data_IF_679569058938
#
_entry.id   IF_679569058938
#
_cell.length_a   1.000
_cell.length_b   1.000
_cell.length_c   1.000
_cell.angle_alpha   90.00
_cell.angle_beta   90.00
_cell.angle_gamma   90.00
#
_symmetry.space_group_name_H-M   'P 1'
#
loop_
_entity.id
_entity.type
_entity.pdbx_description
1 polymer ?
#
# COMPACT_ATOMS: atom_id res chain seq x y z
N UNK A 1 49.73 -19.45 -13.39
CA UNK A 1 49.51 -20.36 -12.63
C UNK A 1 48.88 -20.42 -11.34
N UNK A 2 47.44 -20.37 -11.34
CA UNK A 2 46.54 -21.43 -11.53
C UNK A 2 45.80 -21.08 -9.90
N UNK A 3 44.74 -20.83 -9.40
CA UNK A 3 43.26 -20.93 -9.43
C UNK A 3 42.87 -21.85 -8.23
N UNK A 4 41.79 -21.49 -7.58
CA UNK A 4 40.68 -22.25 -7.15
C UNK A 4 41.16 -22.27 -5.84
N UNK A 5 39.45 -22.21 -4.79
CA UNK A 5 38.45 -22.22 -5.21
C UNK A 5 37.42 -21.44 -3.59
N UNK A 6 36.64 -20.50 -4.18
CA UNK A 6 35.37 -20.53 -2.80
C UNK A 6 34.92 -22.09 -3.39
N UNK A 7 33.81 -21.36 -1.82
CA UNK A 7 32.74 -22.44 -1.62
C UNK A 7 31.65 -21.80 -0.81
N UNK A 8 31.42 -20.64 -1.37
CA UNK A 8 30.41 -19.90 -0.37
C UNK A 8 28.43 -20.01 -0.46
N UNK A 9 28.59 -21.08 0.39
CA UNK A 9 27.48 -22.15 0.37
C UNK A 9 26.04 -20.94 0.50
N UNK A 10 24.76 -21.23 -0.42
CA UNK A 10 23.68 -20.34 -0.22
C UNK A 10 22.75 -20.87 1.49
N UNK A 11 22.85 -19.88 2.40
CA UNK A 11 21.72 -19.96 2.92
C UNK A 11 20.62 -19.38 2.52
N UNK A 12 19.49 -19.65 2.21
CA UNK A 12 18.18 -19.42 1.74
C UNK A 12 17.54 -18.59 3.04
N UNK A 13 17.73 -17.24 3.13
CA UNK A 13 16.34 -16.70 3.81
C UNK A 13 15.90 -15.42 3.14
N UNK A 14 14.79 -15.09 3.21
CA UNK A 14 14.41 -14.15 2.41
C UNK A 14 14.50 -12.49 3.05
N UNK A 15 15.82 -12.18 2.46
CA UNK A 15 16.25 -11.14 2.48
C UNK A 15 16.03 -10.50 1.48
N UNK A 16 15.26 -9.36 2.10
CA UNK A 16 14.37 -8.65 1.10
C UNK A 16 15.39 -7.18 0.81
N UNK A 17 15.59 -7.19 -0.28
CA UNK A 17 17.23 -6.46 -1.04
C UNK A 17 17.05 -5.15 -0.55
N UNK A 18 18.17 -4.53 0.19
CA UNK A 18 18.35 -3.44 0.36
C UNK A 18 19.01 -2.62 -0.66
N UNK A 19 18.21 -1.55 -1.05
CA UNK A 19 18.56 -0.73 -1.94
C UNK A 19 19.21 0.55 -1.89
N UNK A 20 19.93 1.03 -3.29
CA UNK A 20 20.94 2.80 -2.69
C UNK A 20 20.40 3.40 -3.80
N UNK A 21 20.59 5.05 -3.46
CA UNK A 21 20.87 5.94 -4.36
C UNK A 21 21.68 6.08 -5.44
N UNK A 22 21.56 6.05 -6.58
CA UNK A 22 22.16 6.72 -7.35
C UNK A 22 21.55 7.59 -8.58
N UNK A 23 22.48 8.40 -9.54
CA UNK A 23 22.05 9.52 -10.02
C UNK A 23 20.90 8.43 -11.10
N UNK A 24 20.13 9.88 -11.33
CA UNK A 24 18.62 9.16 -11.78
C UNK A 24 19.85 9.15 -13.69
N UNK A 25 18.72 8.09 -13.93
CA UNK A 25 19.54 7.50 -15.81
C UNK A 25 18.77 8.21 -16.52
N UNK A 26 17.69 9.06 -16.53
CA UNK A 26 17.14 9.93 -17.45
C UNK A 26 17.15 11.18 -16.79
N UNK A 27 17.77 11.37 -16.19
CA UNK A 27 18.39 12.93 -15.84
C UNK A 27 16.83 13.61 -15.30
N UNK A 28 15.75 13.59 -14.64
CA UNK A 28 14.89 14.35 -14.71
C UNK A 28 14.54 14.22 -13.52
N UNK A 29 15.73 13.56 -12.12
CA UNK A 29 15.99 13.93 -10.70
C UNK A 29 17.19 13.53 -10.42
N UNK A 30 17.09 14.32 -9.39
CA UNK A 30 18.97 14.66 -8.70
C UNK A 30 19.22 13.47 -8.56
N UNK A 31 18.62 12.11 -8.10
CA UNK A 31 18.76 10.33 -7.70
C UNK A 31 17.40 9.82 -7.75
N UNK A 32 17.90 8.69 -7.94
CA UNK A 32 16.68 7.55 -8.17
C UNK A 32 17.19 6.18 -7.38
N UNK A 33 16.10 5.63 -6.44
CA UNK A 33 16.66 4.47 -5.74
C UNK A 33 16.75 3.31 -6.27
N UNK A 34 17.36 2.58 -6.16
CA UNK A 34 17.61 1.27 -7.02
C UNK A 34 17.57 0.17 -5.91
N UNK A 35 16.58 -1.06 -6.71
CA UNK A 35 16.63 -2.05 -5.90
C UNK A 35 17.31 -3.36 -6.60
N UNK A 36 18.41 -4.07 -6.31
CA UNK A 36 19.46 -4.89 -7.00
C UNK A 36 19.21 -4.77 -8.93
N UNK A 37 20.02 -3.44 -8.43
CA UNK A 37 20.09 -2.61 -9.80
C UNK A 37 18.84 -2.39 -11.00
N UNK A 38 17.86 -2.35 -10.11
CA UNK A 38 16.50 -1.70 -11.29
C UNK A 38 15.97 -0.74 -10.60
N UNK A 39 15.92 0.46 -11.52
CA UNK A 39 15.38 1.72 -10.88
C UNK A 39 14.05 1.35 -10.41
N UNK A 40 13.84 2.28 -9.26
CA UNK A 40 12.69 2.03 -8.40
C UNK A 40 11.45 3.53 -8.80
N UNK A 41 9.84 3.62 -8.71
CA UNK A 41 9.79 5.19 -8.64
C UNK A 41 10.09 5.62 -6.98
N UNK A 42 10.65 5.66 -6.44
CA UNK A 42 11.34 6.53 -5.74
C UNK A 42 12.85 7.51 -5.93
N UNK A 43 12.29 8.41 -5.71
CA UNK A 43 13.31 9.49 -6.33
C UNK A 43 13.49 11.14 -5.30
N UNK A 44 14.42 11.25 -5.29
CA UNK A 44 15.32 12.67 -4.40
C UNK A 44 15.56 13.71 -5.04
N UNK A 45 15.32 15.05 -4.54
CA UNK A 45 15.42 16.09 -5.46
C UNK A 45 15.98 16.96 -4.14
N UNK A 46 17.02 17.65 -4.54
CA UNK A 46 17.59 18.74 -3.34
C UNK A 46 17.39 18.27 -2.19
N UNK A 47 17.46 16.88 -2.04
CA UNK A 47 17.47 16.14 -0.49
C UNK A 47 15.84 15.85 0.27
N UNK A 48 15.30 16.55 -0.70
CA UNK A 48 13.72 15.86 -0.52
C UNK A 48 13.43 14.39 -1.42
N UNK A 49 12.87 13.36 -0.54
CA UNK A 49 12.33 12.31 -1.04
C UNK A 49 11.06 11.85 -1.36
N UNK A 50 10.47 11.39 -2.43
CA UNK A 50 9.20 11.37 -2.91
C UNK A 50 8.79 10.60 -4.01
N UNK A 51 7.58 9.80 -4.62
CA UNK A 51 7.51 8.91 -5.43
C UNK A 51 7.31 9.81 -7.07
N UNK A 52 8.11 8.83 -7.61
CA UNK A 52 8.56 9.11 -8.90
C UNK A 52 7.14 9.26 -10.11
N UNK A 53 6.36 10.69 -9.55
CA UNK A 53 4.55 10.77 -10.10
C UNK A 53 4.97 10.84 -11.96
N UNK A 54 6.03 10.62 -12.58
CA UNK A 54 6.46 10.87 -13.69
C UNK A 54 5.17 11.17 -14.90
N UNK A 55 4.95 12.57 -14.73
CA UNK A 55 3.74 12.71 -15.47
C UNK A 55 3.92 13.20 -16.87
N UNK A 56 2.47 13.19 -17.37
CA UNK A 56 2.75 13.76 -19.21
C UNK A 56 1.94 14.59 -19.11
N UNK A 57 2.45 16.23 -20.32
CA UNK A 57 1.60 16.76 -20.67
C UNK A 57 0.53 15.97 -21.95
N UNK A 58 -0.57 15.83 -22.03
CA UNK A 58 -1.25 15.10 -22.76
C UNK A 58 -2.53 16.18 -23.42
N UNK A 59 -3.08 16.07 -24.53
CA UNK A 59 -4.47 17.16 -24.51
C UNK A 59 -4.86 17.07 -23.56
N UNK A 60 -5.82 18.53 -23.43
CA UNK A 60 -6.52 18.58 -22.20
C UNK A 60 -8.28 17.69 -22.76
N UNK A 61 -8.20 16.61 -21.95
CA UNK A 61 -9.68 15.85 -22.18
C UNK A 61 -10.85 16.34 -22.08
N UNK A 62 -10.96 17.81 -21.00
CA UNK A 62 -11.90 18.81 -21.09
C UNK A 62 -11.96 19.47 -22.61
N UNK A 63 -10.77 19.87 -23.01
CA UNK A 63 -11.01 20.86 -24.07
C UNK A 63 -11.00 22.49 -23.81
N UNK A 64 -11.06 22.69 -22.59
CA UNK A 64 -10.24 23.58 -21.73
C UNK A 64 -9.06 24.25 -21.50
N UNK A 65 -8.06 23.89 -22.06
CA UNK A 65 -6.56 23.74 -21.95
C UNK A 65 -6.25 23.39 -23.25
N UNK A 66 -4.81 23.56 -24.15
CA UNK A 66 -3.95 23.25 -25.07
C UNK A 66 -3.83 21.63 -24.23
N UNK A 67 -2.93 21.85 -22.89
CA UNK A 67 -2.51 20.39 -22.87
C UNK A 67 -3.18 20.31 -20.73
N UNK A 68 -2.80 19.05 -20.36
CA UNK A 68 -3.16 18.99 -18.93
C UNK A 68 -2.34 18.42 -18.30
N UNK A 69 -1.45 18.37 -17.18
CA UNK A 69 -0.47 17.48 -16.80
C UNK A 69 -1.05 16.13 -16.36
N UNK A 70 -0.88 14.91 -16.56
CA UNK A 70 -1.42 13.56 -15.94
C UNK A 70 -0.28 13.26 -15.22
N UNK A 71 -0.76 12.29 -13.98
CA UNK A 71 0.43 11.57 -13.19
C UNK A 71 -0.65 10.03 -13.47
N UNK A 72 0.34 9.49 -13.04
CA UNK A 72 0.01 8.21 -13.25
C UNK A 72 -1.47 7.63 -13.96
N UNK A 73 -1.97 8.36 -15.56
CA UNK A 73 -2.89 7.89 -16.03
C UNK A 73 -4.08 9.38 -15.85
N UNK A 74 -3.60 9.74 -14.45
CA UNK A 74 -5.00 10.66 -14.20
C UNK A 74 -4.42 12.59 -13.81
N UNK A 75 -5.79 12.68 -14.34
CA UNK A 75 -5.45 14.59 -15.13
C UNK A 75 -4.83 15.06 -13.72
N UNK A 76 -4.35 16.07 -13.39
CA UNK A 76 -3.57 17.24 -12.33
C UNK A 76 -4.54 18.64 -12.38
N UNK A 77 -3.99 19.62 -11.67
CA UNK A 77 -4.94 21.01 -11.93
C UNK A 77 -3.51 21.61 -13.08
N UNK A 78 -2.30 20.86 -13.13
CA UNK A 78 -1.57 21.73 -14.07
C UNK A 78 -1.97 21.95 -15.27
N UNK A 79 -1.96 22.76 -16.33
CA UNK A 79 -2.49 22.97 -17.42
C UNK A 79 -1.53 23.77 -17.93
N UNK A 80 -1.38 23.64 -19.33
CA UNK A 80 -0.78 24.75 -20.17
C UNK A 80 -1.54 25.20 -21.64
N UNK A 81 -1.08 26.37 -21.77
CA UNK A 81 -1.80 26.96 -22.75
C UNK A 81 -0.99 28.28 -23.33
N UNK A 82 -0.80 28.02 -24.80
CA UNK A 82 0.64 28.38 -25.82
C UNK A 82 1.73 28.88 -25.08
N UNK A 83 2.48 27.55 -24.36
CA UNK A 83 3.75 27.04 -23.61
C UNK A 83 3.84 27.50 -22.63
N UNK A 84 2.56 28.45 -22.19
CA UNK A 84 2.57 29.22 -20.49
C UNK A 84 1.71 28.30 -19.49
N UNK A 85 2.68 27.52 -18.58
CA UNK A 85 2.05 27.03 -17.31
C UNK A 85 1.42 27.69 -15.93
N UNK A 86 0.24 26.45 -16.12
CA UNK A 86 -0.78 27.57 -15.13
C UNK A 86 -1.71 26.41 -14.43
N UNK A 87 -2.30 26.90 -13.39
CA UNK A 87 -3.23 25.79 -12.38
C UNK A 87 -4.58 26.50 -13.10
N UNK A 88 -5.41 25.34 -13.31
CA UNK A 88 -6.81 25.18 -13.55
C UNK A 88 -7.63 25.54 -11.99
N UNK A 89 -7.81 26.71 -12.01
CA UNK A 89 -8.35 27.05 -10.62
C UNK A 89 -9.99 27.19 -10.99
N UNK A 90 -11.10 26.61 -10.26
CA UNK A 90 -12.42 26.32 -10.51
C UNK A 90 -12.89 27.70 -10.27
N UNK A 91 -14.10 28.04 -11.71
CA UNK A 91 -14.60 28.73 -11.93
C UNK A 91 -15.04 29.80 -10.81
N UNK A 92 -14.39 30.98 -10.51
CA UNK A 92 -15.41 32.05 -9.73
C UNK A 92 -16.70 31.70 -9.37
N UNK A 93 -17.37 31.52 -8.04
CA UNK A 93 -18.53 31.67 -7.75
C UNK A 93 -19.32 32.64 -8.43
N UNK A 94 -20.09 33.08 -9.38
CA UNK A 94 -20.79 33.83 -9.76
C UNK A 94 -20.93 35.17 -8.86
N UNK A 95 -20.74 36.60 -9.04
CA UNK A 95 -20.36 37.34 -8.55
C UNK A 95 -21.93 37.50 -7.85
N UNK A 96 -21.82 37.49 -6.50
CA UNK A 96 -22.85 37.54 -5.84
C UNK A 96 -23.92 38.70 -6.59
N UNK A 97 -25.37 38.22 -6.89
CA UNK A 97 -25.75 39.60 -7.22
C UNK A 97 -26.44 40.76 -6.30
N UNK A 98 -26.06 41.89 -6.13
CA UNK A 98 -26.30 42.59 -5.31
C UNK A 98 -27.76 43.12 -5.26
N UNK A 99 -28.04 42.38 -4.10
CA UNK A 99 -29.71 42.38 -3.66
C UNK A 99 -29.78 44.03 -3.24
N UNK A 100 -31.08 44.81 -3.72
CA UNK A 100 -31.00 45.73 -3.79
C UNK A 100 -31.43 46.18 -2.31
N UNK A 101 -30.39 47.26 -1.61
CA UNK A 101 -31.26 47.35 -0.07
C UNK A 101 -32.58 48.21 -0.14
N UNK A 102 -33.03 47.16 0.88
CA UNK A 102 -34.32 47.43 1.12
C UNK A 102 -34.39 48.83 2.35
N UNK A 103 -35.05 49.79 2.18
CA UNK A 103 -34.65 50.84 2.51
C UNK A 103 -34.88 51.20 4.55
N UNK A 104 -34.01 51.91 4.67
CA UNK A 104 -34.34 52.23 6.15
C UNK A 104 -35.38 52.76 7.04
N UNK A 105 -35.87 52.43 8.08
CA UNK A 105 -36.95 52.99 8.86
C UNK A 105 -35.90 54.58 9.88
N UNK A 106 -36.40 55.71 9.12
CA UNK A 106 -35.97 56.63 9.57
C UNK A 106 -35.99 57.06 11.21
N UNK A 107 -34.71 57.76 11.80
CA UNK A 107 -34.54 58.08 13.47
C UNK A 107 -36.04 58.81 14.12
N UNK A 108 -36.34 58.11 15.40
CA UNK A 108 -36.99 59.31 15.62
C UNK A 108 -36.09 59.17 17.63
N UNK A 109 -35.87 60.37 17.63
CA UNK A 109 -35.12 60.99 19.18
C UNK A 109 -35.89 60.45 20.10
N UNK A 110 -34.95 59.99 21.15
CA UNK A 110 -35.68 60.14 22.51
C UNK A 110 -34.17 59.89 23.18
N UNK A 111 -33.73 60.93 24.19
CA UNK A 111 -32.62 60.98 24.86
C UNK A 111 -32.78 60.55 25.86
N UNK A 112 -32.00 59.78 26.62
CA UNK A 112 -31.75 59.23 28.15
C UNK A 112 -30.21 59.02 28.68
N UNK A 113 -29.77 59.59 29.16
CA UNK A 113 -27.94 59.44 29.91
C UNK A 113 -27.68 58.41 29.63
N UNK A 114 -26.49 57.79 29.95
CA UNK A 114 -25.47 56.98 30.49
C UNK A 114 -24.96 56.58 31.67
N UNK A 115 -26.02 55.42 32.08
CA UNK A 115 -25.68 54.91 34.01
C UNK A 115 -24.10 54.04 32.93
N UNK A 116 -23.65 54.06 34.72
CA UNK A 116 -22.04 53.45 34.32
C UNK A 116 -22.13 51.61 34.34
N UNK A 117 -22.28 51.26 33.33
CA UNK A 117 -21.86 49.61 33.40
C UNK A 117 -20.29 49.46 33.44
N UNK A 118 -20.31 48.22 34.68
CA UNK A 118 -18.77 47.80 35.33
C UNK A 118 -17.85 47.37 34.27
N UNK A 119 -16.91 47.53 33.86
CA UNK A 119 -15.84 46.63 33.60
C UNK A 119 -15.46 45.51 34.83
N UNK A 120 -16.28 44.14 34.47
CA UNK A 120 -15.90 43.00 34.67
C UNK A 120 -15.22 43.07 33.65
N UNK A 121 -13.59 42.35 33.73
CA UNK A 121 -12.18 42.09 33.44
C UNK A 121 -12.62 40.26 33.26
N UNK A 122 -11.94 40.15 32.66
CA UNK A 122 -11.61 38.92 32.12
C UNK A 122 -10.87 38.15 33.22
N UNK A 123 -11.13 37.08 34.38
CA UNK A 123 -10.52 36.74 35.53
C UNK A 123 -10.65 35.44 34.91
N UNK A 124 -8.56 35.27 35.08
CA UNK A 124 -8.33 33.71 34.87
C UNK A 124 -9.03 32.67 35.51
N UNK A 125 -9.34 31.69 35.27
CA UNK A 125 -9.54 30.91 35.82
C UNK A 125 -8.61 29.60 35.15
N UNK A 126 -7.49 29.81 36.24
CA UNK A 126 -6.27 28.80 36.39
C UNK A 126 -7.32 27.56 36.48
N UNK A 127 -6.70 26.67 35.48
CA UNK A 127 -7.03 24.87 35.75
C UNK A 127 -5.92 24.30 36.31
N UNK A 128 -6.43 24.44 37.36
CA UNK A 128 -5.76 23.67 38.84
C UNK A 128 -5.71 21.54 38.50
N UNK A 129 -4.73 21.35 38.13
CA UNK A 129 -4.65 19.73 37.87
C UNK A 129 -5.25 19.08 39.23
N UNK A 130 -6.45 18.09 38.39
CA UNK A 130 -7.38 17.22 39.50
C UNK A 130 -6.04 15.63 39.72
N UNK A 131 -5.45 15.93 41.02
CA UNK A 131 -4.89 14.53 42.16
C UNK A 131 -6.26 13.89 42.11
N UNK A 132 -6.00 12.34 41.65
CA UNK A 132 -6.66 11.46 41.96
C UNK A 132 -5.35 9.97 41.44
N UNK A 133 -5.16 9.44 42.16
CA UNK A 133 -4.74 8.79 42.85
C UNK A 133 -3.25 8.56 42.93
N UNK A 134 -2.42 8.60 43.97
CA UNK A 134 -1.11 7.63 44.46
C UNK A 134 -2.05 7.49 45.20
N UNK A 135 -1.67 5.66 45.68
CA UNK A 135 -1.15 4.76 45.97
C UNK A 135 -0.99 3.65 46.01
N UNK A 136 0.12 2.64 44.66
CA UNK A 136 0.48 1.48 44.67
C UNK A 136 1.78 1.27 45.19
N UNK A 137 2.16 1.64 46.01
CA UNK A 137 3.87 1.03 46.49
C UNK A 137 3.82 -0.52 46.46
N UNK A 138 4.10 -1.20 45.15
CA UNK A 138 4.61 -2.59 45.12
C UNK A 138 6.10 -2.92 44.92
N UNK A 139 7.00 -3.26 45.51
CA UNK A 139 8.39 -3.39 45.61
C UNK A 139 8.60 -4.48 44.48
N UNK A 140 9.32 -3.70 44.02
CA UNK A 140 10.17 -4.85 42.59
C UNK A 140 10.27 -6.23 43.55
N UNK A 141 10.21 -7.70 42.50
CA UNK A 141 11.25 -8.24 42.22
C UNK A 141 11.78 -9.12 40.98
N UNK A 142 13.25 -7.99 40.76
CA UNK A 142 14.21 -8.95 40.17
C UNK A 142 14.17 -10.31 39.83
N UNK A 143 14.14 -10.89 38.54
CA UNK A 143 13.37 -12.19 38.00
C UNK A 143 13.47 -12.40 37.14
N UNK A 144 15.30 -12.75 36.76
CA UNK A 144 15.70 -13.66 35.50
C UNK A 144 15.55 -14.77 35.90
N UNK A 145 13.95 -15.37 35.55
CA UNK A 145 13.36 -16.71 35.81
C UNK A 145 12.61 -16.62 34.11
N UNK A 146 12.54 -17.71 33.37
CA UNK A 146 11.22 -17.93 32.28
C UNK A 146 10.10 -18.22 32.51
N UNK A 147 9.19 -16.86 31.97
CA UNK A 147 8.26 -16.94 32.65
C UNK A 147 7.21 -17.58 31.03
N UNK A 148 6.98 -18.74 30.92
CA UNK A 148 6.31 -18.98 29.79
C UNK A 148 4.92 -18.72 30.06
N UNK A 149 4.48 -17.52 28.62
CA UNK A 149 3.23 -17.20 28.52
C UNK A 149 2.80 -18.07 27.48
N UNK A 150 1.88 -18.72 28.14
CA UNK A 150 1.69 -20.01 26.70
C UNK A 150 0.40 -19.13 26.07
N UNK A 151 1.08 -18.48 25.17
CA UNK A 151 -0.30 -18.00 23.63
C UNK A 151 -0.54 -19.17 23.21
N UNK A 152 -1.91 -19.51 23.29
CA UNK A 152 -2.50 -20.67 22.70
C UNK A 152 -3.31 -19.62 21.35
N UNK A 153 -2.26 -20.25 20.26
CA UNK A 153 -2.47 -19.73 19.07
C UNK A 153 -3.27 -21.01 18.09
N UNK A 154 -4.37 -20.84 17.91
CA UNK A 154 -5.51 -22.16 17.08
C UNK A 154 -5.33 -21.93 15.55
N UNK A 155 -4.31 -22.98 14.74
CA UNK A 155 -4.40 -23.08 13.34
C UNK A 155 -5.28 -23.64 13.04
N UNK A 156 -6.60 -23.64 12.24
CA UNK A 156 -7.44 -24.40 11.48
C UNK A 156 -7.04 -24.47 10.21
N UNK A 157 -6.03 -26.01 10.27
CA UNK A 157 -5.98 -27.01 9.29
C UNK A 157 -7.16 -27.34 8.43
N UNK A 158 -7.78 -26.98 7.06
CA UNK A 158 -8.95 -27.52 6.53
C UNK A 158 -7.93 -28.50 5.84
N UNK A 159 -8.04 -29.50 6.04
CA UNK A 159 -8.31 -30.64 4.85
C UNK A 159 -8.80 -30.91 4.37
N UNK A 160 -8.89 -30.60 3.10
CA UNK A 160 -9.70 -31.14 1.85
C UNK A 160 -9.17 -32.67 1.88
N UNK A 161 -10.01 -33.92 1.80
CA UNK A 161 -9.84 -35.11 1.29
C UNK A 161 -10.99 -34.74 -0.20
N UNK A 162 -10.88 -35.53 -0.77
CA UNK A 162 -10.59 -37.08 -1.39
C UNK A 162 -10.20 -36.93 -3.07
N UNK A 163 -9.85 -38.01 -3.70
CA UNK A 163 -10.13 -38.30 -4.63
C UNK A 163 -9.53 -39.89 -5.10
N UNK A 164 -10.32 -40.81 -4.65
CA UNK A 164 -10.13 -42.11 -5.18
C UNK A 164 -9.96 -42.55 -6.42
N UNK A 165 -8.90 -43.09 -6.79
CA UNK A 165 -8.43 -44.40 -7.93
C UNK A 165 -9.55 -45.52 -8.72
N UNK A 166 -10.03 -45.42 -9.49
CA UNK A 166 -10.36 -47.18 -10.03
C UNK A 166 -10.97 -46.94 -11.57
N UNK A 167 -9.38 -47.97 -11.62
CA UNK A 167 -8.77 -48.59 -13.18
C UNK A 167 -10.24 -49.65 -13.28
N UNK A 168 -10.72 -49.34 -14.73
CA UNK A 168 -11.69 -50.68 -14.98
C UNK A 168 -11.72 -50.71 -16.23
N UNK A 169 -11.37 -51.74 -17.47
CA UNK A 169 -10.85 -52.43 -18.34
C UNK A 169 -12.02 -52.04 -19.47
N UNK A 170 -12.30 -52.28 -20.88
CA UNK A 170 -13.06 -52.66 -21.67
C UNK A 170 -13.07 -53.73 -21.83
N UNK A 171 -13.94 -54.54 -22.58
CA UNK A 171 -13.88 -54.67 -24.03
C UNK A 171 -15.39 -54.87 -24.84
N UNK A 172 -15.25 -54.58 -26.25
CA UNK A 172 -15.96 -55.61 -27.10
C UNK A 172 -17.24 -55.35 -27.94
N UNK A 173 -17.48 -55.05 -28.76
CA UNK A 173 -17.57 -54.80 -30.18
C UNK A 173 -19.45 -55.06 -30.33
N UNK A 174 -20.39 -54.51 -30.87
CA UNK A 174 -21.70 -54.68 -31.94
C UNK A 174 -21.53 -53.57 -33.14
N UNK A 175 -22.34 -54.36 -34.02
CA UNK A 175 -22.85 -53.74 -35.40
C UNK A 175 -24.01 -52.82 -35.99
N UNK A 176 -23.56 -52.05 -36.76
CA UNK A 176 -24.05 -51.28 -37.49
C UNK A 176 -25.72 -51.10 -37.66
N UNK A 177 -26.14 -49.94 -37.49
CA UNK A 177 -27.20 -49.34 -38.35
C UNK A 177 -27.08 -48.27 -38.87
N UNK A 178 -27.30 -47.57 -40.27
CA UNK A 178 -27.09 -46.31 -40.56
C UNK A 178 -28.37 -45.80 -40.73
N UNK A 179 -29.62 -44.97 -40.08
CA UNK A 179 -30.50 -44.28 -41.00
C UNK A 179 -30.54 -42.77 -41.18
N UNK A 180 -29.82 -42.18 -42.64
CA UNK A 180 -30.05 -41.00 -43.06
C UNK A 180 -31.12 -39.77 -42.55
N UNK A 181 -31.06 -38.83 -42.05
CA UNK A 181 -31.44 -37.51 -42.24
C UNK A 181 -31.28 -37.25 -43.29
N UNK A 182 -31.90 -36.10 -43.86
CA UNK A 182 -31.91 -35.18 -45.05
C UNK A 182 -30.62 -33.84 -44.30
N UNK A 183 -30.38 -33.34 -45.16
CA UNK A 183 -29.00 -32.28 -45.14
C UNK A 183 -29.85 -31.06 -44.75
N UNK A 184 -29.78 -30.81 -43.61
CA UNK A 184 -30.12 -29.37 -43.23
C UNK A 184 -29.31 -28.51 -43.53
N UNK A 185 -28.59 -27.82 -44.48
CA UNK A 185 -27.70 -27.17 -44.80
C UNK A 185 -27.58 -25.41 -43.98
N UNK A 186 -27.18 -25.95 -42.54
CA UNK A 186 -26.85 -24.65 -41.46
C UNK A 186 -25.52 -24.16 -42.34
N UNK A 187 -25.91 -22.97 -43.10
CA UNK A 187 -24.72 -21.79 -43.10
C UNK A 187 -24.20 -21.52 -41.90
N UNK A 188 -23.26 -22.59 -41.04
CA UNK A 188 -22.86 -21.40 -40.11
C UNK A 188 -21.68 -20.38 -40.48
N UNK A 189 -22.23 -19.16 -40.09
CA UNK A 189 -21.52 -17.82 -40.33
C UNK A 189 -20.04 -18.44 -39.97
N UNK A 190 -18.98 -19.14 -39.72
CA UNK A 190 -18.15 -19.40 -38.91
C UNK A 190 -17.45 -17.80 -38.28
N UNK A 191 -17.33 -17.67 -37.27
CA UNK A 191 -16.72 -16.46 -36.39
C UNK A 191 -15.35 -15.94 -37.25
N UNK A 192 -15.47 -14.82 -38.09
CA UNK A 192 -13.89 -14.39 -38.40
C UNK A 192 -12.79 -14.56 -37.53
N UNK A 193 -11.91 -14.88 -38.09
CA UNK A 193 -10.29 -15.10 -37.53
C UNK A 193 -10.03 -14.10 -36.46
N UNK A 194 -9.34 -14.08 -35.11
CA UNK A 194 -8.76 -13.06 -34.44
C UNK A 194 -7.95 -13.03 -35.39
N UNK A 195 -6.96 -11.27 -34.48
CA UNK A 195 -6.21 -11.03 -34.87
C UNK A 195 -4.45 -12.29 -34.44
N UNK A 196 -3.54 -11.83 -34.55
CA UNK A 196 -2.43 -12.04 -33.44
C UNK A 196 -1.69 -11.38 -32.27
N UNK A 197 -2.00 -12.65 -30.80
CA UNK A 197 -1.47 -11.36 -30.09
C UNK A 197 -0.46 -11.63 -29.25
N UNK A 198 0.90 -11.28 -29.34
CA UNK A 198 2.05 -11.51 -28.46
C UNK A 198 2.16 -10.69 -27.68
N UNK A 199 2.39 -11.04 -26.51
CA UNK A 199 2.77 -10.23 -24.90
C UNK A 199 3.42 -11.16 -23.54
N UNK A 200 4.48 -10.21 -23.41
CA UNK A 200 5.03 -11.22 -22.66
C UNK A 200 3.84 -11.32 -21.27
N UNK A 201 4.22 -12.78 -20.26
CA UNK A 201 2.83 -13.55 -19.64
C UNK A 201 2.91 -12.61 -18.17
N UNK A 202 4.53 -12.08 -17.78
CA UNK A 202 4.76 -11.39 -16.63
C UNK A 202 5.58 -9.83 -16.31
N UNK A 203 5.07 -9.34 -16.07
CA UNK A 203 5.79 -7.86 -15.49
C UNK A 203 6.25 -7.68 -13.89
N UNK A 204 7.10 -7.29 -13.81
CA UNK A 204 7.48 -6.96 -11.98
C UNK A 204 8.27 -5.10 -12.13
N UNK A 205 7.18 -4.78 -10.96
CA UNK A 205 7.22 -3.72 -10.89
C UNK A 205 7.62 -3.08 -9.33
N UNK A 206 8.46 -1.98 -8.98
CA UNK A 206 9.13 -1.74 -7.54
C UNK A 206 8.50 -0.58 -7.76
N UNK A 207 7.93 -0.41 -6.49
CA UNK A 207 7.48 1.11 -5.92
C UNK A 207 6.70 1.96 -6.87
N UNK A 208 6.47 1.74 -8.24
CA UNK A 208 5.44 2.19 -8.83
C UNK A 208 4.17 1.98 -9.35
N UNK A 209 3.10 2.60 -9.15
CA UNK A 209 1.80 2.28 -9.24
C UNK A 209 1.39 2.27 -10.76
N UNK A 210 2.21 2.04 -11.66
CA UNK A 210 1.63 1.79 -12.62
C UNK A 210 3.25 0.93 -13.90
N UNK A 211 2.50 0.99 -14.69
CA UNK A 211 3.55 0.05 -15.81
C UNK A 211 3.21 -0.04 -17.37
N UNK A 212 4.04 0.21 -18.16
CA UNK A 212 3.82 0.14 -19.57
C UNK A 212 3.89 -1.31 -19.93
N UNK A 213 2.78 -1.90 -20.31
CA UNK A 213 2.85 -3.26 -21.11
C UNK A 213 3.09 -2.80 -22.74
N UNK A 214 4.07 -3.60 -23.17
CA UNK A 214 4.73 -3.39 -24.35
C UNK A 214 4.13 -5.29 -25.21
N UNK A 215 3.84 -4.80 -26.67
CA UNK A 215 3.46 -6.11 -27.30
C UNK A 215 3.05 -5.97 -28.67
N UNK A 216 3.00 -6.71 -29.54
CA UNK A 216 2.68 -7.14 -30.87
C UNK A 216 0.82 -7.72 -31.04
N UNK A 217 0.65 -7.29 -32.48
CA UNK A 217 -0.87 -7.87 -32.71
C UNK A 217 -0.98 -7.33 -34.25
N UNK A 218 -1.75 -7.74 -35.07
CA UNK A 218 -1.85 -7.05 -36.73
C UNK A 218 -2.05 -5.56 -36.15
N UNK A 219 -1.56 -4.79 -37.64
CA UNK A 219 -1.56 -3.34 -37.54
C UNK A 219 -2.75 -3.26 -38.00
N UNK A 220 -3.27 -1.81 -37.17
CA UNK A 220 -4.61 -1.38 -37.25
C UNK A 220 -5.73 -1.87 -36.05
N UNK A 221 -5.29 -2.86 -34.89
CA UNK A 221 -5.90 -3.69 -34.21
C UNK A 221 -6.22 -2.36 -32.84
N UNK A 222 -7.00 -2.85 -32.22
CA UNK A 222 -7.51 -2.11 -31.09
C UNK A 222 -6.78 -3.31 -30.22
N UNK A 223 -6.33 -2.98 -28.77
CA UNK A 223 -6.06 -3.49 -27.78
C UNK A 223 -6.80 -3.03 -26.53
N UNK A 224 -7.74 -4.10 -25.99
CA UNK A 224 -7.82 -3.26 -24.36
C UNK A 224 -7.87 -4.31 -23.68
N UNK A 225 -7.01 -3.47 -22.38
CA UNK A 225 -6.84 -3.62 -21.29
C UNK A 225 -7.80 -3.53 -20.29
N UNK A 226 -7.96 -4.63 -19.30
CA UNK A 226 -8.93 -4.42 -18.00
C UNK A 226 -8.03 -5.20 -16.78
N UNK A 227 -8.07 -4.68 -15.75
CA UNK A 227 -7.33 -4.73 -14.32
C UNK A 227 -7.68 -4.06 -13.17
N UNK A 228 -8.52 -4.96 -12.16
CA UNK A 228 -8.98 -4.22 -11.11
C UNK A 228 -10.14 -3.11 -11.21
N UNK A 229 -11.07 -3.25 -11.81
CA UNK A 229 -12.10 -2.76 -12.26
C UNK A 229 -11.70 -1.49 -13.02
N UNK A 230 -10.52 -0.94 -13.81
CA UNK A 230 -10.11 -0.04 -14.52
C UNK A 230 -9.70 -0.82 -16.35
N UNK A 231 -10.18 0.22 -17.29
CA UNK A 231 -9.44 -0.28 -18.14
C UNK A 231 -8.62 0.86 -19.12
N UNK A 232 -7.92 0.71 -19.68
CA UNK A 232 -7.07 1.78 -20.84
C UNK A 232 -7.63 0.82 -22.40
N UNK A 233 -6.87 1.28 -23.16
CA UNK A 233 -6.72 1.21 -24.42
C UNK A 233 -5.36 1.68 -25.40
N UNK A 234 -5.17 0.82 -26.47
CA UNK A 234 -3.93 1.35 -27.43
C UNK A 234 -4.25 0.60 -28.70
N UNK A 235 -4.08 1.72 -29.70
CA UNK A 235 -4.37 1.75 -31.61
C UNK A 235 -2.52 0.91 -31.57
N UNK A 236 -2.55 -0.04 -32.32
CA UNK A 236 -1.49 -0.46 -32.58
C UNK A 236 -0.65 0.26 -34.01
N UNK A 237 0.45 0.95 -33.83
CA UNK A 237 1.33 1.57 -34.72
C UNK A 237 1.32 0.93 -35.90
N UNK A 238 1.86 1.52 -37.20
CA UNK A 238 1.90 0.96 -38.56
C UNK A 238 2.48 -0.77 -38.59
N UNK A 239 3.33 -1.36 -37.47
CA UNK A 239 4.31 -2.57 -37.49
C UNK A 239 3.54 -3.31 -36.45
N UNK A 240 2.22 -3.14 -35.90
CA UNK A 240 2.15 -3.97 -35.20
C UNK A 240 2.00 -3.72 -33.77
N UNK A 241 2.43 -2.90 -33.19
CA UNK A 241 3.25 -2.78 -31.86
C UNK A 241 2.48 -2.17 -31.12
N UNK A 242 2.10 -2.09 -29.84
CA UNK A 242 1.40 -1.64 -28.63
C UNK A 242 1.69 -1.15 -27.50
N UNK A 243 1.70 -0.36 -26.94
CA UNK A 243 1.89 -0.11 -25.41
C UNK A 243 0.71 0.72 -24.70
N UNK A 244 0.68 -0.11 -23.61
CA UNK A 244 -0.58 -0.33 -22.73
C UNK A 244 -0.13 0.29 -21.08
N UNK A 245 -0.59 1.14 -21.11
CA UNK A 245 -0.35 2.31 -19.76
C UNK A 245 -1.40 1.37 -18.29
N UNK A 246 -0.97 0.50 -17.40
CA UNK A 246 -1.86 -0.14 -16.36
C UNK A 246 -1.30 0.55 -14.88
N UNK A 247 -1.71 1.54 -14.61
CA UNK A 247 -2.27 2.33 -13.27
C UNK A 247 -2.92 1.83 -12.07
N UNK A 248 -2.74 2.43 -11.12
CA UNK A 248 -3.52 1.88 -9.67
C UNK A 248 -3.21 0.53 -9.09
N UNK A 249 -2.10 0.38 -9.32
CA UNK A 249 -1.19 -0.69 -8.91
C UNK A 249 -1.31 -0.80 -7.12
N UNK A 250 -1.94 -1.83 -6.83
CA UNK A 250 -2.12 -2.55 -5.56
C UNK A 250 -1.18 -3.30 -5.26
N UNK A 251 -0.16 -3.47 -4.08
CA UNK A 251 1.14 -4.66 -3.59
C UNK A 251 0.61 -5.96 -4.10
N UNK A 252 1.58 -6.59 -4.57
CA UNK A 252 1.15 -8.01 -5.15
C UNK A 252 0.82 -8.09 -6.82
N UNK A 253 0.23 -9.29 -6.75
CA UNK A 253 -0.41 -9.81 -7.99
C UNK A 253 -1.28 -9.21 -8.79
N UNK A 254 -1.77 -8.70 -9.64
CA UNK A 254 -2.79 -7.94 -10.85
C UNK A 254 -2.87 -8.48 -11.77
N UNK A 255 -3.82 -9.76 -12.20
CA UNK A 255 -4.09 -9.83 -13.35
C UNK A 255 -4.47 -8.69 -14.67
N UNK A 256 -3.45 -8.24 -15.62
CA UNK A 256 -4.30 -7.95 -16.82
C UNK A 256 -4.78 -8.66 -17.88
N UNK A 257 -6.62 -8.65 -17.99
CA UNK A 257 -6.63 -9.01 -19.47
C UNK A 257 -6.55 -8.43 -20.54
N UNK A 258 -5.67 -8.43 -21.51
CA UNK A 258 -5.36 -7.82 -22.40
C UNK A 258 -6.87 -8.71 -24.20
N UNK A 259 -7.13 -7.47 -24.17
CA UNK A 259 -8.09 -8.33 -25.93
C UNK A 259 -7.63 -7.19 -27.07
N UNK A 260 -7.32 -8.14 -27.92
CA UNK A 260 -7.43 -7.33 -29.08
C UNK A 260 -8.50 -7.82 -30.38
N UNK A 261 -9.48 -6.35 -30.94
CA UNK A 261 -10.13 -7.08 -31.71
C UNK A 261 -9.86 -6.14 -32.96
N UNK A 262 -10.08 -6.95 -34.12
CA UNK A 262 -9.88 -6.64 -35.83
C UNK A 262 -11.20 -5.42 -36.17
N UNK A 263 -11.04 -5.15 -37.32
CA UNK A 263 -12.22 -4.62 -37.82
C UNK A 263 -13.29 -5.51 -38.36
N UNK A 264 -13.04 -6.74 -38.85
CA UNK A 264 -13.78 -8.03 -39.15
C UNK A 264 -14.79 -8.55 -37.95
N UNK A 265 -14.39 -8.07 -36.70
CA UNK A 265 -14.76 -8.78 -35.07
C UNK A 265 -13.96 -10.08 -34.66
N UNK A 266 -13.35 -10.38 -35.34
CA UNK A 266 -12.72 -11.69 -34.70
C UNK A 266 -11.50 -10.92 -33.47
N UNK A 267 -11.67 -11.71 -32.70
CA UNK A 267 -10.79 -11.56 -31.03
C UNK A 267 -9.97 -12.25 -30.91
N UNK A 268 -8.48 -11.63 -30.27
CA UNK A 268 -7.78 -12.64 -29.46
C UNK A 268 -7.41 -12.16 -27.87
N UNK A 269 -7.61 -12.95 -27.13
CA UNK A 269 -6.45 -12.54 -25.19
C UNK A 269 -5.60 -13.42 -24.94
N UNK A 270 -4.93 -12.30 -24.30
CA UNK A 270 -3.68 -13.03 -23.26
C UNK A 270 -4.09 -12.48 -21.88
N UNK A 271 -3.89 -13.09 -21.25
CA UNK A 271 -3.28 -12.32 -19.64
C UNK A 271 -2.11 -11.88 -19.34
N UNK A 272 -1.73 -10.89 -18.63
CA UNK A 272 -0.52 -10.74 -18.41
C UNK A 272 -0.42 -10.31 -16.60
N UNK A 273 0.29 -11.48 -15.63
CA UNK A 273 0.26 -10.84 -14.49
C UNK A 273 1.44 -9.74 -14.00
N UNK A 274 0.78 -8.56 -13.54
CA UNK A 274 1.56 -7.51 -13.14
C UNK A 274 1.97 -8.07 -11.74
N UNK A 275 3.30 -8.47 -11.08
CA UNK A 275 3.69 -8.19 -9.57
C UNK A 275 4.21 -6.79 -9.34
N UNK A 276 3.63 -6.18 -8.38
CA UNK A 276 3.89 -5.15 -7.54
C UNK A 276 4.77 -5.40 -6.65
N UNK A 277 6.29 -4.96 -6.36
CA UNK A 277 6.52 -4.89 -4.64
C UNK A 277 6.78 -3.77 -3.85
N UNK A 278 6.53 -3.41 -2.71
CA UNK A 278 7.46 -2.42 -2.75
C UNK A 278 8.85 -2.73 -1.59
N UNK A 279 9.68 -1.37 -1.99
CA UNK A 279 11.09 -1.18 -1.74
C UNK A 279 10.97 -1.05 -0.10
N UNK A 280 12.20 -1.43 0.76
CA UNK A 280 12.37 -1.52 2.07
C UNK A 280 12.34 0.02 2.64
N UNK A 281 12.83 0.68 1.59
CA UNK A 281 12.67 2.24 1.70
C UNK A 281 11.75 3.15 1.37
N UNK A 282 10.92 2.68 0.65
CA UNK A 282 9.79 3.15 0.43
C UNK A 282 8.70 2.66 1.58
N UNK A 283 8.90 1.42 1.75
CA UNK A 283 7.93 1.14 2.99
C UNK A 283 8.56 1.71 4.37
N UNK A 284 9.60 2.10 4.47
CA UNK A 284 9.89 3.13 5.99
C UNK A 284 9.14 4.38 5.56
N UNK A 285 9.62 4.82 4.38
CA UNK A 285 9.56 6.70 4.07
C UNK A 285 7.63 6.64 4.40
N UNK A 286 6.84 5.87 3.55
CA UNK A 286 5.38 5.54 3.80
C UNK A 286 5.00 5.51 5.71
N UNK A 287 5.64 4.81 6.26
CA UNK A 287 4.91 4.78 7.83
C UNK A 287 5.28 6.13 8.17
N UNK A 288 4.22 5.84 10.06
CA UNK A 288 3.78 7.36 10.54
C UNK A 288 3.83 7.08 12.06
N UNK A 289 4.18 7.85 12.78
CA UNK A 289 4.55 7.65 14.27
C UNK A 289 3.00 7.71 14.77
N UNK A 290 2.13 7.18 15.17
CA UNK A 290 0.59 7.36 15.36
C UNK A 290 1.05 7.76 17.09
N UNK A 291 0.71 8.26 17.76
CA UNK A 291 0.78 8.72 18.79
C UNK A 291 0.28 7.32 19.80
N UNK A 292 0.54 7.15 20.50
CA UNK A 292 0.21 6.11 21.74
C UNK A 292 -1.18 5.93 22.19
N UNK A 293 -1.38 7.21 22.70
CA UNK A 293 -3.25 7.23 22.94
C UNK A 293 -4.23 7.27 21.86
N UNK A 294 -3.86 7.66 20.84
CA UNK A 294 -4.43 7.21 19.68
C UNK A 294 -4.51 5.81 19.28
N UNK A 295 -3.04 5.39 19.25
CA UNK A 295 -3.07 3.90 18.85
C UNK A 295 -4.09 3.04 19.63
N UNK A 296 -4.04 3.19 20.97
CA UNK A 296 -4.70 2.39 22.20
C UNK A 296 -6.14 2.42 22.31
N UNK A 297 -6.62 3.82 21.94
CA UNK A 297 -7.99 3.88 21.82
C UNK A 297 -8.90 3.42 21.00
N UNK A 298 -8.57 3.09 19.43
CA UNK A 298 -8.77 2.10 19.04
C UNK A 298 -8.17 1.42 18.05
N UNK A 299 -7.14 0.07 18.05
CA UNK A 299 -6.55 -0.30 17.43
C UNK A 299 -7.00 -0.92 15.79
N UNK A 300 -8.18 -1.20 16.12
CA UNK A 300 -8.82 -2.20 15.11
C UNK A 300 -9.86 -0.99 14.15
N UNK A 301 -9.62 0.21 14.54
CA UNK A 301 -10.38 1.16 13.51
C UNK A 301 -8.90 1.69 12.62
N UNK A 302 -7.64 1.30 13.03
CA UNK A 302 -6.42 1.84 12.19
C UNK A 302 -5.99 0.82 11.85
N UNK A 303 -6.49 -0.73 11.74
CA UNK A 303 -5.77 -1.94 11.23
C UNK A 303 -5.50 -1.38 9.83
N UNK A 304 -4.41 -1.99 9.08
CA UNK A 304 -3.90 -1.70 7.77
C UNK A 304 -3.07 -0.57 7.56
N UNK A 305 -3.03 0.52 8.49
CA UNK A 305 -1.88 1.86 8.89
C UNK A 305 -0.99 1.44 9.07
N UNK A 306 0.48 1.53 8.35
CA UNK A 306 2.30 2.08 8.24
C UNK A 306 2.44 2.15 9.28
N UNK A 307 3.04 1.91 10.44
CA UNK A 307 3.11 2.82 11.65
C UNK A 307 5.00 2.72 11.60
N UNK A 308 5.93 3.28 12.98
CA UNK A 308 6.87 3.27 13.20
C UNK A 308 7.38 3.40 14.65
N UNK A 309 8.25 3.01 15.42
CA UNK A 309 7.92 3.36 16.86
C UNK A 309 9.87 2.89 17.06
N UNK A 310 10.51 3.80 17.72
CA UNK A 310 11.29 3.25 18.61
C UNK A 310 10.92 2.73 19.78
N UNK A 311 11.35 1.81 20.41
CA UNK A 311 10.86 0.64 21.87
C UNK A 311 12.06 0.06 22.39
N UNK A 312 11.54 -0.28 23.38
CA UNK A 312 12.34 -0.99 24.16
C UNK A 312 11.65 -2.29 24.25
N UNK A 313 12.70 -3.64 24.39
CA UNK A 313 11.94 -4.63 24.25
C UNK A 313 11.51 -5.22 25.63
N UNK A 314 10.65 -5.90 26.13
CA UNK A 314 9.95 -5.90 27.43
C UNK A 314 9.99 -7.25 27.64
N UNK A 315 9.91 -8.24 26.53
CA UNK A 315 9.34 -9.89 26.18
C UNK A 315 9.92 -10.30 25.29
N UNK A 316 11.11 -10.72 24.54
CA UNK A 316 11.70 -11.61 23.70
C UNK A 316 12.75 -12.30 24.29
N UNK A 317 12.78 -13.30 23.72
CA UNK A 317 14.82 -13.98 23.31
C UNK A 317 14.12 -14.36 21.71
N UNK A 318 15.08 -14.20 20.93
CA UNK A 318 16.04 -14.89 20.17
C UNK A 318 15.79 -16.23 19.62
N UNK A 319 16.45 -16.85 20.85
CA UNK A 319 16.66 -18.06 20.87
C UNK A 319 14.99 -18.86 20.97
N UNK A 320 14.45 -18.52 21.49
CA UNK A 320 12.85 -19.10 21.42
C UNK A 320 12.43 -19.36 19.98
N UNK A 321 12.73 -18.42 18.84
CA UNK A 321 11.78 -18.36 17.67
C UNK A 321 10.73 -18.19 18.02
N UNK A 322 10.29 -17.32 18.89
CA UNK A 322 8.69 -16.77 18.84
C UNK A 322 8.69 -16.22 17.87
N UNK A 323 7.10 -15.67 17.75
CA UNK A 323 6.90 -15.44 16.44
C UNK A 323 6.20 -13.86 16.68
N UNK A 324 6.08 -13.48 18.50
CA UNK A 324 5.55 -12.36 18.95
C UNK A 324 6.82 -11.85 20.27
N UNK A 325 6.77 -10.66 20.42
CA UNK A 325 7.64 -9.47 21.11
C UNK A 325 6.69 -8.30 21.68
N UNK A 326 6.71 -8.63 22.95
CA UNK A 326 6.13 -7.21 24.00
C UNK A 326 7.08 -6.43 23.85
N UNK A 327 7.08 -5.29 23.52
CA UNK A 327 7.87 -3.65 23.86
C UNK A 327 7.43 -2.81 24.52
N UNK A 328 7.75 -1.67 24.89
CA UNK A 328 7.40 -0.50 25.19
C UNK A 328 7.37 0.63 24.71
N UNK A 329 6.91 1.48 23.96
CA UNK A 329 7.30 2.21 22.49
C UNK A 329 7.17 4.14 22.98
N UNK A 330 6.93 3.96 24.99
CA UNK A 330 7.12 5.81 24.78
C UNK A 330 8.12 5.72 26.13
N UNK A 331 9.14 6.02 25.25
CA UNK A 331 10.40 6.57 26.20
C UNK A 331 9.74 8.16 27.48
N UNK A 332 10.24 7.83 29.13
CA UNK A 332 9.73 8.63 29.86
C UNK A 332 10.95 9.34 30.07
N UNK A 333 11.04 9.90 31.51
CA UNK A 333 12.07 10.92 31.86
C UNK A 333 13.19 9.40 32.50
N UNK A 334 14.35 9.44 32.65
CA UNK A 334 15.12 8.51 33.07
C UNK A 334 15.33 7.49 32.38
N UNK A 335 15.09 7.42 31.04
CA UNK A 335 15.08 6.07 30.09
C UNK A 335 14.33 5.18 30.94
N UNK A 336 13.06 5.82 31.50
CA UNK A 336 11.92 4.60 31.76
C UNK A 336 10.88 4.58 30.35
N UNK A 337 10.72 3.17 30.08
CA UNK A 337 9.97 3.09 28.95
C UNK A 337 8.53 2.38 29.31
N UNK A 338 7.46 2.62 28.65
CA UNK A 338 6.38 2.81 28.89
C UNK A 338 5.69 2.49 27.99
N UNK A 339 3.66 2.33 27.92
CA UNK A 339 3.07 1.64 26.99
C UNK A 339 3.27 0.51 25.92
N UNK A 340 1.93 -0.42 25.94
CA UNK A 340 2.59 -2.24 25.98
C UNK A 340 1.92 -2.10 24.47
N UNK A 341 2.67 -2.61 23.29
CA UNK A 341 2.10 -2.57 21.84
C UNK A 341 3.06 -4.23 21.74
N UNK A 342 1.89 -5.08 21.07
CA UNK A 342 2.10 -6.29 20.94
C UNK A 342 2.88 -6.38 19.38
N UNK A 343 3.71 -7.06 19.40
CA UNK A 343 4.47 -6.75 17.82
C UNK A 343 4.02 -8.64 17.31
N UNK A 344 3.91 -9.24 15.99
CA UNK A 344 3.84 -10.33 15.44
C UNK A 344 5.00 -10.16 14.55
N UNK A 345 5.75 -10.97 14.32
CA UNK A 345 6.77 -10.85 13.19
C UNK A 345 7.20 -12.33 13.23
N UNK A 346 8.04 -12.16 11.62
CA UNK A 346 8.98 -13.36 11.23
C UNK A 346 10.39 -13.36 12.60
N UNK A 347 10.54 -14.75 13.23
CA UNK A 347 11.46 -14.48 13.98
C UNK A 347 13.30 -14.16 13.35
N UNK A 348 12.89 -14.31 12.32
CA UNK A 348 14.14 -14.21 11.13
C UNK A 348 14.80 -12.27 11.28
N UNK A 349 13.52 -11.56 10.80
CA UNK A 349 14.20 -10.30 11.50
C UNK A 349 14.52 -9.92 13.01
N UNK A 350 14.04 -10.84 13.73
CA UNK A 350 14.36 -10.30 15.45
C UNK A 350 15.48 -11.07 15.75
N UNK A 351 16.28 -11.99 14.84
CA UNK A 351 17.37 -12.89 15.00
C UNK A 351 18.28 -12.40 16.26
N UNK A 352 18.89 -11.40 16.10
CA UNK A 352 19.54 -10.71 16.86
C UNK A 352 18.72 -9.45 18.10
N UNK A 353 17.92 -9.86 18.17
CA UNK A 353 16.95 -8.84 18.99
C UNK A 353 16.47 -9.76 20.53
N UNK A 354 17.02 -8.92 21.63
CA UNK A 354 16.67 -9.75 22.90
C UNK A 354 16.27 -8.70 23.94
N UNK A 355 15.51 -8.99 24.73
CA UNK A 355 15.13 -8.63 26.14
C UNK A 355 15.93 -7.21 26.93
N UNK A 356 15.05 -6.29 27.25
CA UNK A 356 15.95 -5.00 27.35
C UNK A 356 16.49 -3.68 25.83
N UNK A 357 16.53 -4.74 24.83
CA UNK A 357 17.22 -4.01 23.67
C UNK A 357 16.39 -3.07 23.84
N UNK A 358 16.88 -2.03 22.87
CA UNK A 358 16.51 -0.73 22.56
C UNK A 358 16.42 -1.24 21.00
N UNK A 359 15.20 -0.97 20.04
CA UNK A 359 14.71 -1.59 18.36
C UNK A 359 14.50 0.02 18.01
N UNK A 360 14.46 0.10 16.41
CA UNK A 360 13.29 0.93 15.78
C UNK A 360 13.21 -0.17 15.09
N UNK A 361 11.28 -0.36 14.66
CA UNK A 361 10.68 -0.98 13.68
C UNK A 361 9.84 -0.18 12.96
N UNK A 362 9.30 -0.91 12.11
CA UNK A 362 8.41 -0.83 10.69
C UNK A 362 7.51 -1.92 10.53
N UNK A 363 5.74 -1.40 10.56
CA UNK A 363 4.97 -2.30 10.11
C UNK A 363 3.76 -1.69 10.40
N UNK A 364 2.72 -2.79 10.08
CA UNK A 364 1.32 -2.43 9.50
C UNK A 364 0.74 -2.93 11.00
N UNK A 365 -0.30 -2.12 11.26
CA UNK A 365 -1.21 -2.29 13.06
C UNK A 365 -2.36 -3.54 12.43
N UNK A 366 -2.06 -4.54 13.59
CA UNK A 366 -3.03 -5.39 12.99
C UNK A 366 -4.48 -5.58 13.86
N UNK A 367 -4.60 -4.77 14.46
CA UNK A 367 -5.86 -4.11 15.56
C UNK A 367 -5.46 -4.42 16.62
N UNK A 368 -6.12 -5.43 18.01
CA UNK A 368 -6.10 -5.18 19.37
C UNK A 368 -5.82 -6.57 19.40
N UNK A 369 -4.97 -7.17 20.67
CA UNK A 369 -5.58 -8.55 21.00
C UNK A 369 -4.97 -8.69 22.15
N UNK A 370 -5.95 -8.83 23.25
CA UNK A 370 -6.13 -9.67 24.73
C UNK A 370 -5.57 -10.84 25.22
N UNK A 371 -5.00 -10.66 26.02
CA UNK A 371 -3.57 -11.88 26.50
C UNK A 371 -4.00 -11.83 27.90
N UNK A 372 -4.04 -12.89 28.79
CA UNK A 372 -3.92 -13.26 30.60
C UNK A 372 -2.50 -12.67 30.77
N UNK A 373 -2.63 -11.98 31.60
CA UNK A 373 -1.67 -11.51 32.61
C UNK A 373 -1.20 -12.86 33.52
N UNK A 374 0.14 -12.84 34.22
CA UNK A 374 0.43 -13.93 35.05
C UNK A 374 -0.20 -13.36 36.44
N UNK A 375 -0.56 -12.21 37.18
CA UNK A 375 -1.09 -11.76 38.12
C UNK A 375 -2.81 -12.42 37.64
N UNK A 376 -3.34 -12.67 37.17
CA UNK A 376 -5.07 -13.26 37.03
C UNK A 376 -5.72 -12.50 36.37
N UNK A 377 -4.96 -11.58 35.83
CA UNK A 377 -6.13 -10.47 35.02
C UNK A 377 -5.93 -10.92 33.36
N UNK A 378 -6.90 -9.81 32.36
CA UNK A 378 -6.50 -9.87 30.60
C UNK A 378 -5.76 -8.47 30.64
N UNK A 379 -5.09 -8.09 29.91
CA UNK A 379 -4.74 -6.78 28.92
C UNK A 379 -5.03 -6.90 27.41
N UNK A 380 -5.63 -5.60 27.42
CA UNK A 380 -6.05 -5.31 25.85
C UNK A 380 -4.60 -4.24 25.59
N UNK A 381 -3.74 -4.95 24.06
CA UNK A 381 -2.80 -3.83 23.64
C UNK A 381 -2.96 -4.23 22.06
N UNK A 382 -2.78 -2.83 21.23
CA UNK A 382 -2.82 -3.02 20.12
C UNK A 382 -1.65 -3.91 19.61
N UNK A 383 -1.56 -4.23 18.18
CA UNK A 383 -1.11 -5.40 17.90
C UNK A 383 -0.34 -4.79 16.42
N UNK A 384 0.53 -5.03 16.47
CA UNK A 384 1.44 -4.28 14.46
C UNK A 384 2.30 -5.71 14.12
N UNK A 385 1.77 -6.09 12.75
CA UNK A 385 2.74 -6.82 12.36
C UNK A 385 3.88 -6.45 11.86
N UNK A 386 5.13 -6.16 12.27
CA UNK A 386 6.45 -6.25 11.88
C UNK A 386 6.74 -6.95 10.60
N UNK A 387 7.34 -6.01 9.96
CA UNK A 387 8.04 -5.97 8.22
C UNK A 387 9.62 -6.19 8.05
N UNK A 388 9.96 -5.02 9.04
CA UNK A 388 11.66 -4.61 9.68
C UNK A 388 11.29 -4.11 10.70
N UNK A 389 12.78 -4.27 10.96
CA UNK A 389 13.16 -4.07 12.25
C UNK A 389 14.85 -3.89 12.44
N UNK A 390 15.32 -2.52 13.48
CA UNK A 390 16.68 -2.63 13.42
C UNK A 390 16.98 -2.61 15.12
N UNK A 391 18.31 -3.02 15.42
CA UNK A 391 19.12 -2.77 16.48
C UNK A 391 19.31 -1.49 16.98
N UNK A 392 18.79 -0.67 17.64
CA UNK A 392 19.50 0.56 17.98
C UNK A 392 20.98 0.70 19.09
N UNK A 393 20.11 -0.35 19.89
CA UNK A 393 21.34 -0.57 21.38
C UNK A 393 20.86 -1.58 22.13
N UNK A 394 22.28 -2.39 22.70
CA UNK A 394 21.89 -3.08 23.32
C UNK A 394 21.48 -2.91 25.08
N UNK A 395 20.72 -3.96 25.56
CA UNK A 395 20.20 -4.01 26.86
C UNK A 395 21.71 -3.97 28.09
#
# INVERSE_FOLDING_TARGET
MSESGGDGDEATGAGHPTGEWRPDPDGVHEFRYFVRDEPTGLVSDSGEESLDDHGEWVPDPTGRHEFRYFVSGKPTSAVSDHGVHTVDEPPAPPPVGVQPESPEPTVGTAAVEPEPVEVHAAEDSELKPKEWMKEKKVLLLVGAGALAVVLGIGIALVSSGDDSSVQGAAPGAGDAVETTAPPETTSTTEAPPGPQLDVEGSVEVIDADSVEITGSTDPGVTVRAVWAGDEATATTGPQGNFTVVVGGLAEGNTNVRLTAENEDGGTASSTVIVTRSISEELFKFLTRQIPYDELVRDPDSLAGQTVNYRAQVFQYDSRTTTSSMLVWVTEGEFSFWTDNVLLTLDPAVASNIDNDDIIRFWGTVAGSQTYDTAGGGSNTVPVVDVEYMELESKG
#
